data_IF_063495806497
#
_entry.id   IF_063495806497
#
_cell.length_a   1.000
_cell.length_b   1.000
_cell.length_c   1.000
_cell.angle_alpha   90.00
_cell.angle_beta   90.00
_cell.angle_gamma   90.00
#
_symmetry.space_group_name_H-M   'P 1'
#
loop_
_entity.id
_entity.type
_entity.pdbx_description
1 polymer ?
#
# COMPACT_ATOMS: atom_id res chain seq x y z
N UNK A 1 -11.25 19.15 22.69
CA UNK A 1 -12.49 19.42 23.06
C UNK A 1 -12.67 18.60 25.09
N UNK A 2 -11.80 17.65 25.26
CA UNK A 2 -11.99 17.14 26.40
C UNK A 2 -11.53 18.20 27.67
N UNK A 3 -10.44 18.29 27.66
CA UNK A 3 -10.39 19.90 28.28
C UNK A 3 -10.31 20.65 28.51
N UNK A 4 -11.29 21.41 27.43
CA UNK A 4 -12.17 22.47 28.15
C UNK A 4 -13.41 21.73 28.30
N UNK A 5 -14.13 20.55 28.60
CA UNK A 5 -15.05 19.73 29.16
C UNK A 5 -15.06 20.09 29.89
N UNK A 6 -13.46 19.14 30.57
CA UNK A 6 -13.11 19.06 31.77
C UNK A 6 -13.06 20.69 32.67
N UNK A 7 -12.72 21.51 32.44
CA UNK A 7 -12.21 22.75 32.79
C UNK A 7 -13.73 23.52 33.19
N UNK A 8 -15.04 23.44 32.18
CA UNK A 8 -16.45 23.71 32.28
C UNK A 8 -17.37 22.86 33.15
N UNK A 9 -16.71 21.75 33.35
CA UNK A 9 -17.08 21.00 34.50
C UNK A 9 -17.13 21.57 36.16
N UNK A 10 -15.65 22.04 36.32
CA UNK A 10 -14.70 22.47 37.47
C UNK A 10 -15.56 23.33 37.79
N UNK A 11 -15.73 24.51 36.46
CA UNK A 11 -16.69 25.71 36.88
C UNK A 11 -17.90 25.79 37.25
N UNK A 12 -19.06 25.00 36.17
CA UNK A 12 -19.96 24.37 36.73
C UNK A 12 -20.42 23.90 38.22
N UNK A 13 -19.16 23.36 38.64
CA UNK A 13 -19.50 22.86 40.15
C UNK A 13 -18.87 23.55 41.23
N UNK A 14 -18.09 24.26 40.48
CA UNK A 14 -17.72 25.54 41.66
C UNK A 14 -19.10 26.66 41.67
N UNK A 15 -19.45 27.08 40.75
CA UNK A 15 -20.86 28.02 40.43
C UNK A 15 -21.63 27.29 41.30
N UNK A 16 -21.86 26.17 41.10
CA UNK A 16 -23.52 24.84 41.63
C UNK A 16 -23.43 25.51 43.49
N UNK A 17 -22.41 25.30 43.88
CA UNK A 17 -22.26 25.45 45.85
C UNK A 17 -22.40 26.93 46.05
N UNK A 18 -22.43 27.94 45.00
CA UNK A 18 -22.85 29.50 45.68
C UNK A 18 -23.27 29.70 46.80
N UNK A 19 -24.40 29.02 46.75
CA UNK A 19 -25.34 29.15 47.85
C UNK A 19 -25.18 28.84 49.22
N UNK A 20 -24.01 27.95 49.70
CA UNK A 20 -23.65 28.40 51.11
C UNK A 20 -22.01 28.67 51.25
N UNK A 21 -22.09 29.90 51.41
CA UNK A 21 -20.73 30.65 51.94
C UNK A 21 -20.40 30.73 52.91
N UNK A 22 -19.90 29.38 53.50
CA UNK A 22 -19.32 28.93 55.11
C UNK A 22 -17.58 29.72 54.74
N UNK A 23 -17.49 30.74 55.17
CA UNK A 23 -15.81 30.59 55.50
C UNK A 23 -14.74 29.82 55.25
N UNK A 24 -14.79 28.66 54.61
CA UNK A 24 -13.77 28.08 54.59
C UNK A 24 -12.53 28.73 54.71
N UNK A 25 -11.74 28.83 56.25
CA UNK A 25 -10.46 29.59 56.54
C UNK A 25 -9.47 27.88 56.16
N UNK A 26 -9.03 27.71 54.84
CA UNK A 26 -8.06 26.79 54.50
C UNK A 26 -6.67 28.09 54.92
N UNK A 27 -5.93 26.96 55.62
CA UNK A 27 -4.73 27.41 56.17
C UNK A 27 -3.76 27.20 54.22
N UNK A 28 -2.86 28.54 54.47
CA UNK A 28 -2.35 28.56 52.96
C UNK A 28 -1.39 27.11 53.29
N UNK A 29 -0.66 26.96 54.42
CA UNK A 29 -0.25 25.79 54.47
C UNK A 29 -0.75 24.20 54.12
N UNK A 30 -1.85 24.26 54.06
CA UNK A 30 -2.49 23.38 53.58
C UNK A 30 -2.79 23.16 51.96
N UNK A 31 -2.95 24.34 51.47
CA UNK A 31 -3.13 24.05 49.77
C UNK A 31 -1.59 24.43 49.14
N UNK A 32 -0.41 24.88 49.94
CA UNK A 32 0.25 25.39 49.00
C UNK A 32 1.04 24.05 48.57
N UNK A 33 1.20 22.58 49.00
CA UNK A 33 1.39 21.30 48.44
C UNK A 33 0.59 21.65 47.03
N UNK A 34 -0.72 21.30 46.90
CA UNK A 34 -1.16 21.26 45.69
C UNK A 34 -1.31 22.78 44.67
N UNK A 35 -0.60 23.62 45.09
CA UNK A 35 -0.38 24.83 44.06
C UNK A 35 1.23 24.42 43.28
N UNK A 36 2.37 23.90 44.42
CA UNK A 36 3.35 23.35 43.49
C UNK A 36 3.30 22.34 42.88
N UNK A 37 2.38 21.00 43.43
CA UNK A 37 2.26 20.22 42.48
C UNK A 37 1.43 20.39 41.73
N UNK A 38 0.52 21.16 41.22
CA UNK A 38 0.07 21.56 39.85
C UNK A 38 1.33 22.61 39.07
N UNK A 39 1.69 23.65 39.31
CA UNK A 39 2.93 23.90 38.91
C UNK A 39 3.97 22.93 38.22
N UNK A 40 4.73 22.21 38.99
CA UNK A 40 4.76 21.05 38.90
C UNK A 40 4.83 20.16 37.68
N UNK A 41 3.75 19.72 37.55
CA UNK A 41 2.95 18.91 36.62
C UNK A 41 2.75 20.15 35.20
N UNK A 42 2.04 21.00 35.36
CA UNK A 42 2.32 22.05 34.56
C UNK A 42 3.10 22.44 33.37
N UNK A 43 4.51 22.34 34.26
CA UNK A 43 5.71 22.65 33.68
C UNK A 43 6.27 20.95 32.64
N UNK A 44 6.29 20.29 33.73
CA UNK A 44 6.19 18.74 32.97
C UNK A 44 5.65 18.81 31.48
N UNK A 45 3.94 18.82 32.06
CA UNK A 45 3.31 18.75 30.53
C UNK A 45 3.99 19.89 29.33
N UNK A 46 4.18 21.38 29.78
CA UNK A 46 4.70 22.17 28.79
C UNK A 46 6.10 21.69 28.28
N UNK A 47 7.00 21.20 29.01
CA UNK A 47 8.60 20.50 28.56
C UNK A 47 8.11 19.32 27.49
N UNK A 48 7.20 18.29 27.77
CA UNK A 48 6.65 17.02 27.41
C UNK A 48 6.41 17.31 26.15
N UNK A 49 5.13 18.41 26.07
CA UNK A 49 4.48 19.00 24.77
C UNK A 49 5.66 19.43 23.66
N UNK A 50 6.33 20.59 24.14
CA UNK A 50 7.30 21.35 23.21
C UNK A 50 8.28 19.93 22.75
N UNK A 51 8.85 18.97 23.52
CA UNK A 51 9.76 17.83 22.98
C UNK A 51 8.97 17.29 22.16
N UNK A 52 7.87 16.64 22.11
CA UNK A 52 6.74 15.86 21.17
C UNK A 52 6.92 16.88 19.93
N UNK A 53 6.55 18.11 20.32
CA UNK A 53 5.93 18.86 18.63
C UNK A 53 7.23 19.37 18.42
N UNK A 54 8.41 19.28 19.05
CA UNK A 54 9.79 19.71 18.26
C UNK A 54 10.24 18.87 17.49
N UNK A 55 10.03 17.34 18.34
CA UNK A 55 10.18 15.68 17.27
C UNK A 55 9.28 16.01 16.17
N UNK A 56 8.02 16.10 16.34
CA UNK A 56 7.10 16.46 15.20
C UNK A 56 7.35 17.02 14.01
N UNK A 57 7.94 18.36 14.35
CA UNK A 57 8.30 19.05 13.54
C UNK A 57 9.56 18.66 12.55
N UNK A 58 10.64 18.25 13.28
CA UNK A 58 11.73 17.80 12.46
C UNK A 58 11.85 17.05 12.08
N UNK A 59 10.97 15.50 12.11
CA UNK A 59 10.55 14.65 11.50
C UNK A 59 10.06 14.91 10.07
N UNK A 60 9.14 16.32 9.96
CA UNK A 60 8.93 16.24 8.19
C UNK A 60 9.26 17.73 7.96
N UNK A 61 10.34 17.95 8.26
CA UNK A 61 11.82 18.84 8.07
C UNK A 61 12.45 18.20 7.45
N UNK A 62 13.17 16.56 8.01
CA UNK A 62 13.64 15.46 7.43
C UNK A 62 12.89 15.22 5.97
N UNK A 63 11.89 15.10 6.32
CA UNK A 63 10.80 14.23 4.88
C UNK A 63 11.23 15.46 3.94
N UNK A 64 10.66 16.29 4.75
CA UNK A 64 10.67 17.68 2.92
C UNK A 64 12.27 17.57 1.89
N UNK A 65 13.16 17.61 3.13
CA UNK A 65 14.69 17.57 2.95
C UNK A 65 15.28 16.62 1.95
N UNK A 66 14.41 14.67 2.06
CA UNK A 66 14.60 14.25 1.51
C UNK A 66 13.64 14.48 -0.01
N UNK A 67 12.47 14.87 0.05
CA UNK A 67 12.20 14.98 -1.21
C UNK A 67 12.60 16.28 -2.23
N UNK A 68 13.86 17.62 -1.51
CA UNK A 68 14.20 18.00 -2.30
C UNK A 68 15.74 17.32 -3.05
N UNK A 69 15.92 16.10 -2.50
CA UNK A 69 17.12 14.81 -2.47
C UNK A 69 16.37 14.06 -3.86
N UNK A 70 15.35 14.24 -4.22
CA UNK A 70 14.91 13.45 -5.58
C UNK A 70 15.22 14.91 -6.29
N UNK A 71 14.17 15.54 -5.87
CA UNK A 71 15.10 16.79 -7.46
C UNK A 71 16.23 17.13 -7.51
N UNK A 72 17.40 16.90 -6.74
CA UNK A 72 18.86 16.71 -7.07
C UNK A 72 19.38 15.66 -7.30
N UNK A 73 18.72 14.62 -7.78
CA UNK A 73 18.57 13.07 -7.94
C UNK A 73 19.72 12.66 -7.25
N UNK A 74 20.10 12.83 -5.90
CA UNK A 74 20.74 12.35 -4.66
C UNK A 74 20.45 11.53 -3.85
N UNK A 75 20.31 10.00 -3.96
CA UNK A 75 19.56 8.98 -4.15
C UNK A 75 19.93 8.83 -2.15
N UNK A 76 20.97 9.12 -1.92
CA UNK A 76 21.60 9.15 -0.58
C UNK A 76 20.84 10.41 0.27
N UNK A 77 21.25 11.81 -0.12
CA UNK A 77 20.23 12.60 0.32
C UNK A 77 18.51 11.60 0.58
N UNK A 78 18.46 11.61 -0.34
CA UNK A 78 16.61 11.27 -0.11
C UNK A 78 16.42 9.77 1.25
N UNK A 79 17.30 8.28 1.60
CA UNK A 79 17.56 7.30 2.05
C UNK A 79 17.93 8.28 3.18
N UNK A 80 18.12 9.06 3.13
CA UNK A 80 19.10 9.29 5.06
C UNK A 80 18.11 10.16 5.32
N UNK A 81 17.83 11.45 4.83
CA UNK A 81 16.57 12.22 5.90
C UNK A 81 15.28 11.77 5.41
N UNK A 82 15.04 10.19 4.68
CA UNK A 82 13.91 9.38 5.32
C UNK A 82 13.45 8.82 6.38
N UNK A 83 15.15 8.29 6.53
CA UNK A 83 15.55 7.67 7.61
C UNK A 83 14.97 8.48 8.93
N UNK A 84 16.12 9.54 8.92
CA UNK A 84 15.62 10.55 10.27
C UNK A 84 14.42 10.87 10.75
N UNK A 85 13.23 11.25 9.30
CA UNK A 85 11.84 11.20 9.61
C UNK A 85 11.24 10.13 10.67
N UNK A 86 11.82 9.07 10.20
CA UNK A 86 11.44 8.33 10.86
C UNK A 86 11.38 7.44 12.18
N UNK A 87 12.98 7.85 12.59
CA UNK A 87 13.50 8.03 13.97
C UNK A 87 13.33 8.57 14.67
N UNK A 88 12.49 10.01 14.04
CA UNK A 88 11.89 10.92 15.13
C UNK A 88 10.70 10.97 15.09
N UNK A 89 9.91 10.34 14.26
CA UNK A 89 8.29 10.06 14.30
C UNK A 89 8.35 8.64 13.30
N UNK A 90 7.87 7.50 14.38
CA UNK A 90 7.63 6.46 13.64
C UNK A 90 6.55 5.98 13.60
N UNK A 91 5.35 7.21 13.55
CA UNK A 91 4.06 6.84 13.62
C UNK A 91 3.55 7.15 12.10
N UNK A 92 4.18 7.83 11.28
CA UNK A 92 3.54 8.39 10.35
C UNK A 92 3.89 7.36 9.15
N UNK A 93 2.58 6.63 8.73
CA UNK A 93 3.09 5.99 7.68
C UNK A 93 3.49 6.35 6.48
N UNK A 94 3.28 7.90 5.91
CA UNK A 94 3.78 8.01 4.49
C UNK A 94 5.59 8.01 4.25
N UNK A 95 5.72 8.25 5.83
CA UNK A 95 7.45 7.85 5.54
C UNK A 95 7.67 6.34 5.92
N UNK A 96 7.18 5.97 6.43
CA UNK A 96 7.51 4.51 6.07
C UNK A 96 7.25 4.12 4.90
N UNK A 97 6.23 4.57 4.30
CA UNK A 97 5.76 3.75 2.73
C UNK A 97 7.06 3.60 1.71
N UNK A 98 7.30 5.34 1.74
CA UNK A 98 8.49 6.17 0.94
C UNK A 98 9.54 5.05 1.04
N UNK A 99 9.89 5.05 2.34
CA UNK A 99 11.19 4.76 2.67
C UNK A 99 11.37 2.85 2.12
N UNK A 100 10.21 2.27 2.17
CA UNK A 100 10.14 0.82 1.84
C UNK A 100 10.22 0.69 0.36
N UNK A 101 10.04 2.55 -0.51
CA UNK A 101 9.50 2.10 -2.05
C UNK A 101 11.17 2.39 -2.49
N UNK A 102 11.68 3.55 -1.61
CA UNK A 102 13.52 4.09 -1.74
C UNK A 102 13.76 2.96 -1.37
N UNK A 103 14.03 2.07 -0.50
CA UNK A 103 14.44 0.70 -0.52
C UNK A 103 14.90 -0.16 -1.86
N UNK A 104 13.58 -0.26 -2.07
CA UNK A 104 12.82 -1.49 -3.22
C UNK A 104 13.95 -1.14 -4.87
N UNK A 105 13.90 0.75 -4.87
CA UNK A 105 14.70 1.38 -6.27
C UNK A 105 16.43 0.95 -5.69
N UNK A 106 16.82 1.03 -4.32
CA UNK A 106 18.12 1.17 -4.23
C UNK A 106 18.25 -0.55 -4.82
N UNK A 107 17.32 -1.28 -3.86
CA UNK A 107 17.87 -3.21 -4.50
C UNK A 107 17.46 -3.27 -6.07
N UNK A 108 16.88 -2.83 -6.59
CA UNK A 108 16.45 -3.12 -8.23
C UNK A 108 17.58 -2.10 -8.41
N UNK A 109 18.17 -0.90 -8.76
CA UNK A 109 19.36 0.12 -9.70
C UNK A 109 20.31 -1.05 -8.65
N UNK A 110 20.75 -1.89 -8.02
CA UNK A 110 21.87 -2.79 -7.84
C UNK A 110 21.38 -4.26 -8.83
N UNK A 111 20.23 -4.83 -8.23
CA UNK A 111 20.13 -5.96 -9.20
C UNK A 111 19.96 -5.91 -10.49
N UNK A 112 20.14 -4.55 -11.02
CA UNK A 112 19.69 -4.41 -12.83
C UNK A 112 21.31 -4.11 -12.89
N UNK A 113 22.32 -4.35 -12.36
CA UNK A 113 23.85 -4.66 -12.57
C UNK A 113 24.47 -6.61 -12.95
N UNK A 114 23.29 -6.92 -12.16
CA UNK A 114 23.19 -8.57 -12.52
C UNK A 114 23.20 -8.86 -13.51
N UNK A 115 23.02 -8.52 -14.30
CA UNK A 115 22.27 -8.53 -15.55
C UNK A 115 24.05 -8.49 -16.28
N UNK A 116 24.92 -7.52 -16.27
CA UNK A 116 26.10 -7.11 -17.07
C UNK A 116 27.02 -7.75 -15.79
N UNK A 117 26.56 -8.96 -15.28
CA UNK A 117 28.10 -9.94 -14.54
C UNK A 117 28.85 -8.84 -13.48
N UNK A 118 28.37 -7.60 -13.42
CA UNK A 118 29.58 -7.05 -12.37
C UNK A 118 28.73 -7.12 -10.86
N UNK A 119 28.15 -8.17 -10.03
CA UNK A 119 27.90 -7.96 -8.88
C UNK A 119 28.89 -8.08 -7.83
N UNK A 120 29.18 -7.41 -6.89
CA UNK A 120 30.10 -7.58 -6.14
C UNK A 120 29.37 -8.39 -4.87
N UNK A 121 30.21 -8.92 -3.74
CA UNK A 121 29.19 -9.50 -2.34
C UNK A 121 28.87 -8.29 -1.64
N UNK A 122 29.32 -7.22 -1.87
CA UNK A 122 28.87 -6.08 -1.20
C UNK A 122 27.41 -5.57 -2.10
N UNK A 123 27.59 -5.81 -2.67
CA UNK A 123 26.25 -5.13 -4.23
C UNK A 123 25.00 -6.27 -2.76
N UNK A 124 25.27 -7.61 -3.07
CA UNK A 124 24.48 -8.81 -2.49
C UNK A 124 24.15 -8.34 -1.27
N UNK A 125 24.94 -7.92 -0.26
CA UNK A 125 24.42 -7.11 1.04
C UNK A 125 23.82 -6.17 0.86
N UNK A 126 23.79 -5.21 -0.04
CA UNK A 126 23.39 -4.24 -0.11
C UNK A 126 21.77 -4.73 -0.50
N UNK A 127 21.60 -5.05 -1.21
CA UNK A 127 20.13 -5.71 -2.09
C UNK A 127 19.87 -6.33 -0.44
N UNK A 128 20.30 -7.49 -0.22
CA UNK A 128 19.62 -8.26 1.36
C UNK A 128 19.20 -7.40 1.89
N UNK A 129 19.67 -6.33 2.23
CA UNK A 129 19.69 -5.22 3.83
C UNK A 129 18.20 -4.30 2.81
N UNK A 130 18.42 -3.60 1.49
CA UNK A 130 17.02 -2.79 1.15
C UNK A 130 16.10 -3.79 1.56
N UNK A 131 16.15 -5.00 1.37
CA UNK A 131 15.00 -5.73 0.97
C UNK A 131 14.16 -6.06 1.82
N UNK A 132 14.98 -6.10 3.30
CA UNK A 132 15.00 -6.47 4.77
C UNK A 132 14.35 -5.21 5.09
N UNK A 133 15.08 -3.73 4.71
CA UNK A 133 14.10 -2.63 4.95
C UNK A 133 13.05 -2.12 4.46
N UNK A 134 12.90 -2.89 3.44
CA UNK A 134 11.62 -2.42 2.81
C UNK A 134 10.33 -3.38 3.42
N UNK A 135 10.66 -4.77 3.75
CA UNK A 135 9.49 -5.29 3.97
C UNK A 135 9.24 -5.52 5.48
N UNK A 136 10.23 -4.76 6.43
CA UNK A 136 10.19 -4.57 7.87
C UNK A 136 9.40 -3.25 7.67
N UNK A 137 9.36 -1.84 6.80
CA UNK A 137 9.04 -0.74 6.79
C UNK A 137 6.81 -0.81 5.83
N UNK A 138 7.08 -1.68 5.55
CA UNK A 138 5.74 -2.36 5.24
C UNK A 138 4.86 -2.84 5.96
N UNK A 139 5.50 -3.80 6.77
CA UNK A 139 5.25 -4.69 7.91
C UNK A 139 4.45 -3.25 8.75
N UNK A 140 5.58 -2.79 9.31
CA UNK A 140 5.11 -1.66 10.43
C UNK A 140 4.17 -0.54 10.11
N UNK A 141 3.72 -0.43 8.67
CA UNK A 141 2.91 0.37 8.02
C UNK A 141 1.50 -0.28 8.62
N UNK A 142 1.57 -1.25 7.77
CA UNK A 142 0.16 -2.51 8.19
C UNK A 142 -0.25 -2.50 10.01
N UNK A 143 0.65 -2.74 10.70
CA UNK A 143 0.43 -2.58 11.84
C UNK A 143 0.36 -1.44 12.68
N UNK A 144 0.38 -0.42 11.92
CA UNK A 144 -0.19 1.23 12.46
C UNK A 144 -1.39 1.17 12.43
N UNK A 145 -2.20 0.96 10.86
CA UNK A 145 -3.33 0.82 10.45
C UNK A 145 -3.70 -0.18 9.83
N UNK A 146 -3.92 -1.52 10.57
CA UNK A 146 -4.39 -2.84 9.93
C UNK A 146 -5.85 -2.32 8.79
N UNK A 147 -6.81 -1.75 9.19
CA UNK A 147 -7.75 -1.71 8.36
C UNK A 147 -7.79 -0.16 6.91
N UNK A 148 -6.87 -0.01 6.41
CA UNK A 148 -6.13 1.13 5.57
C UNK A 148 -5.87 -0.02 4.14
N UNK A 149 -6.08 -0.41 3.48
CA UNK A 149 -6.22 -0.69 2.43
C UNK A 149 -4.80 -0.21 1.82
N UNK A 150 -4.44 0.92 1.78
CA UNK A 150 -2.98 1.63 0.95
C UNK A 150 -1.73 0.72 1.69
N UNK A 151 -1.93 0.43 2.66
CA UNK A 151 -0.79 -0.48 3.57
C UNK A 151 -0.72 -1.74 3.35
N UNK A 152 -1.49 -2.27 2.97
CA UNK A 152 -1.34 -3.56 2.16
C UNK A 152 -1.24 -3.89 1.21
N UNK A 153 -1.34 -3.02 0.16
CA UNK A 153 -1.08 -2.85 -1.09
C UNK A 153 0.42 -2.30 -1.41
N UNK A 154 0.56 -1.47 -0.46
CA UNK A 154 2.27 -1.16 -0.32
C UNK A 154 3.24 -2.26 0.18
N UNK A 155 2.12 -3.47 0.99
CA UNK A 155 3.24 -4.77 1.32
C UNK A 155 3.03 -5.58 0.42
N UNK A 156 2.06 -5.63 -0.67
CA UNK A 156 1.61 -6.94 -1.62
C UNK A 156 3.06 -6.32 -2.78
N UNK A 157 3.12 -4.53 -3.02
CA UNK A 157 3.84 -4.48 -4.28
C UNK A 157 5.57 -4.81 -3.52
N UNK A 158 5.69 -4.66 -2.29
CA UNK A 158 6.89 -4.98 -1.79
C UNK A 158 7.52 -6.30 -2.12
N UNK A 159 6.42 -7.27 -1.38
CA UNK A 159 6.37 -8.94 -2.06
C UNK A 159 6.41 -9.44 -3.50
N UNK A 160 5.67 -8.75 -4.04
CA UNK A 160 5.76 -8.72 -5.34
C UNK A 160 7.12 -8.43 -6.12
N UNK A 161 7.55 -7.52 -6.09
CA UNK A 161 9.15 -6.71 -6.34
C UNK A 161 10.34 -8.22 -5.98
N UNK A 162 10.12 -8.91 -5.43
CA UNK A 162 10.72 -9.79 -4.31
C UNK A 162 9.97 -11.34 -5.09
N UNK A 163 9.06 -11.75 -5.86
CA UNK A 163 8.31 -12.91 -5.83
C UNK A 163 9.10 -13.63 -6.40
N UNK A 164 10.31 -13.67 -7.43
CA UNK A 164 11.13 -14.32 -7.78
C UNK A 164 12.80 -14.64 -7.48
N UNK A 165 12.90 -14.24 -6.75
CA UNK A 165 14.09 -14.34 -5.38
C UNK A 165 13.87 -14.92 -4.09
N UNK A 166 12.72 -14.24 -3.27
CA UNK A 166 12.16 -14.96 -2.17
C UNK A 166 10.96 -15.63 -2.37
N UNK A 167 11.70 -16.88 -1.13
CA UNK A 167 10.66 -18.08 -1.23
C UNK A 167 9.33 -17.34 0.00
N UNK A 168 8.20 -18.07 -0.50
CA UNK A 168 6.80 -17.79 -0.33
C UNK A 168 6.87 -16.61 -0.20
N UNK A 169 7.20 -15.59 -0.80
CA UNK A 169 6.83 -13.94 -1.51
C UNK A 169 5.39 -13.99 -2.12
N UNK A 170 5.20 -15.34 -3.23
CA UNK A 170 4.09 -14.81 -4.15
C UNK A 170 3.00 -15.18 -2.95
N UNK A 171 2.54 -16.31 -1.96
CA UNK A 171 1.57 -16.17 -1.11
C UNK A 171 1.51 -15.02 -0.16
N UNK A 172 2.64 -14.37 0.12
CA UNK A 172 2.68 -13.36 1.12
C UNK A 172 1.69 -11.97 0.18
N UNK A 173 2.32 -12.17 -1.31
CA UNK A 173 1.80 -11.34 -2.26
C UNK A 173 0.28 -11.11 -2.10
N UNK A 174 -0.13 -12.34 -2.39
CA UNK A 174 -1.68 -12.67 -2.51
C UNK A 174 -2.41 -12.79 -1.25
N UNK A 175 -2.00 -12.72 0.03
CA UNK A 175 -2.32 -12.36 1.51
C UNK A 175 -2.66 -10.82 1.35
N UNK A 176 -1.52 -10.45 1.27
CA UNK A 176 -1.82 -8.48 1.01
C UNK A 176 -2.42 -7.95 0.36
N UNK A 177 -2.80 -8.70 -0.46
CA UNK A 177 -3.52 -7.72 -1.86
C UNK A 177 -4.76 -8.19 -1.15
N UNK A 178 -5.28 -9.45 -0.77
CA UNK A 178 -6.65 -10.32 -0.44
C UNK A 178 -6.76 -9.24 0.99
N UNK A 179 -5.62 -8.65 1.98
CA UNK A 179 -5.93 -7.70 2.64
C UNK A 179 -6.28 -6.36 2.59
N UNK A 180 -6.02 -5.95 1.85
CA UNK A 180 -6.32 -4.31 0.68
C UNK A 180 -7.49 -4.86 0.23
N UNK A 181 -8.07 -5.67 -0.42
CA UNK A 181 -9.43 -6.16 -0.62
C UNK A 181 -10.14 -6.22 0.26
N UNK A 182 -10.34 -6.21 1.29
CA UNK A 182 -10.63 -6.82 2.25
C UNK A 182 -11.18 -5.24 3.34
N UNK A 183 -10.32 -4.74 3.25
CA UNK A 183 -10.23 -2.92 3.70
C UNK A 183 -11.24 -2.02 2.84
N UNK A 184 -10.74 -2.23 1.71
CA UNK A 184 -11.71 -1.56 0.98
C UNK A 184 -11.81 -2.21 -0.64
N UNK A 185 -13.26 -3.14 -0.26
CA UNK A 185 -13.54 -3.82 -1.26
C UNK A 185 -14.26 -2.80 -2.58
N UNK A 186 -13.98 -2.13 -2.64
CA UNK A 186 -14.77 -0.80 -3.50
C UNK A 186 -13.73 -0.18 -4.55
N UNK A 187 -12.34 -0.28 -4.37
CA UNK A 187 -11.37 -0.10 -4.86
C UNK A 187 -11.32 -1.34 -5.99
N UNK A 188 -11.36 -0.92 -7.10
CA UNK A 188 -10.66 -2.10 -8.49
C UNK A 188 -9.34 -2.20 -8.76
N UNK A 189 -8.50 -1.31 -8.01
CA UNK A 189 -7.43 -1.45 -8.52
C UNK A 189 -6.36 -2.60 -7.64
N UNK A 190 -7.02 -2.66 -6.45
CA UNK A 190 -6.29 -4.47 -5.47
C UNK A 190 -6.74 -5.56 -6.34
N UNK A 191 -7.79 -5.55 -7.16
CA UNK A 191 -8.22 -6.96 -7.81
C UNK A 191 -7.26 -7.01 -9.20
N UNK A 192 -7.14 -5.90 -10.01
CA UNK A 192 -5.68 -5.82 -11.39
C UNK A 192 -4.61 -6.21 -10.44
N UNK A 193 -4.46 -5.89 -9.30
CA UNK A 193 -2.82 -6.46 -8.80
C UNK A 193 -2.94 -7.78 -8.11
N UNK A 194 -3.92 -8.14 -7.19
CA UNK A 194 -4.31 -9.81 -7.63
C UNK A 194 -4.53 -10.41 -8.62
N UNK A 195 -5.06 -10.12 -9.28
CA UNK A 195 -5.48 -11.04 -11.12
C UNK A 195 -4.20 -10.89 -11.68
N UNK A 196 -3.31 -10.14 -11.63
CA UNK A 196 -2.07 -9.90 -12.42
C UNK A 196 -1.50 -10.69 -11.10
N UNK A 197 -1.31 -11.15 -10.63
CA UNK A 197 -0.47 -12.04 -9.73
C UNK A 197 -0.59 -13.43 -10.51
N UNK A 198 -2.06 -13.52 -10.27
CA UNK A 198 -2.70 -15.04 -10.74
C UNK A 198 -1.83 -14.98 -12.83
N UNK A 199 -1.84 -13.69 -13.02
CA UNK A 199 -2.28 -13.88 -14.52
C UNK A 199 -0.49 -14.46 -14.83
N UNK A 200 0.65 -13.77 -14.01
CA UNK A 200 2.21 -14.08 -13.80
C UNK A 200 2.01 -15.40 -13.91
N UNK A 201 1.39 -16.21 -13.20
CA UNK A 201 1.35 -17.42 -12.55
C UNK A 201 1.13 -18.36 -13.60
N UNK A 202 0.21 -17.80 -14.99
CA UNK A 202 -0.25 -18.88 -16.13
C UNK A 202 -1.89 -18.92 -15.87
N UNK A 203 -2.46 -18.60 -14.42
CA UNK A 203 -3.43 -19.19 -13.88
C UNK A 203 -4.84 -17.91 -14.37
N UNK A 204 -4.99 -18.36 -15.88
CA UNK A 204 -5.83 -17.17 -16.70
C UNK A 204 -7.28 -17.11 -16.27
N UNK A 205 -7.52 -18.53 -15.59
CA UNK A 205 -9.36 -18.55 -15.53
C UNK A 205 -9.42 -17.45 -14.20
N UNK A 206 -8.67 -17.59 -12.91
CA UNK A 206 -8.43 -17.10 -11.66
C UNK A 206 -8.04 -15.47 -11.92
N UNK A 207 -7.35 -14.97 -12.93
CA UNK A 207 -6.93 -13.79 -13.23
C UNK A 207 -8.22 -13.02 -14.02
N UNK A 208 -8.34 -14.12 -14.41
CA UNK A 208 -10.02 -13.70 -15.44
C UNK A 208 -11.02 -13.23 -14.35
N UNK A 209 -11.29 -13.79 -13.23
CA UNK A 209 -12.42 -13.58 -12.40
C UNK A 209 -12.32 -12.12 -11.87
N UNK A 210 -10.80 -11.96 -11.32
CA UNK A 210 -10.69 -10.27 -10.66
C UNK A 210 -10.64 -9.34 -11.46
N UNK A 211 -10.35 -9.83 -12.84
CA UNK A 211 -10.06 -8.28 -13.80
C UNK A 211 -11.77 -8.55 -14.26
N UNK A 212 -12.71 -9.53 -14.24
CA UNK A 212 -14.44 -9.19 -14.42
C UNK A 212 -14.68 -8.28 -13.02
N UNK A 213 -13.94 -8.58 -12.08
CA UNK A 213 -14.82 -7.81 -10.64
C UNK A 213 -14.24 -6.25 -10.62
N UNK A 214 -13.05 -6.51 -11.31
CA UNK A 214 -12.07 -4.92 -11.23
C UNK A 214 -13.00 -4.05 -12.61
N UNK A 215 -13.82 -4.94 -13.63
CA UNK A 215 -14.55 -4.03 -14.71
C UNK A 215 -16.05 -3.56 -13.80
N UNK A 216 -16.35 -4.71 -13.30
CA UNK A 216 -17.32 -4.48 -12.78
C UNK A 216 -17.80 -3.25 -11.50
N UNK A 217 -16.93 -3.35 -11.11
CA UNK A 217 -16.28 -1.98 -9.98
C UNK A 217 -16.38 -0.72 -10.67
N UNK A 218 -15.78 -0.49 -11.72
CA UNK A 218 -15.24 0.22 -12.51
C UNK A 218 -15.31 0.24 -14.11
N UNK A 219 -16.62 0.21 -14.80
CA UNK A 219 -17.05 -0.23 -16.42
C UNK A 219 -15.97 0.53 -16.73
N UNK A 220 -15.29 1.79 -16.71
CA UNK A 220 -14.99 3.00 -17.38
C UNK A 220 -13.62 2.75 -17.59
N UNK A 221 -13.12 1.98 -16.89
CA UNK A 221 -11.65 2.03 -16.83
C UNK A 221 -10.60 1.35 -17.79
N UNK A 222 -9.99 1.48 -18.75
CA UNK A 222 -9.84 1.02 -19.73
C UNK A 222 -8.41 0.26 -19.15
N UNK A 223 -7.66 0.23 -18.40
CA UNK A 223 -6.63 -0.73 -17.46
C UNK A 223 -7.25 -1.32 -17.26
N UNK A 224 -8.27 -1.67 -16.64
CA UNK A 224 -9.35 -3.05 -15.86
C UNK A 224 -9.68 -3.92 -17.49
N UNK A 225 -10.59 -3.14 -18.40
CA UNK A 225 -10.77 -3.99 -19.36
C UNK A 225 -9.76 -4.78 -20.38
N UNK A 226 -8.40 -3.83 -20.83
CA UNK A 226 -7.17 -4.07 -21.37
C UNK A 226 -7.05 -5.53 -20.50
N UNK A 227 -6.87 -5.67 -19.05
CA UNK A 227 -6.32 -7.12 -18.77
C UNK A 227 -7.37 -7.99 -18.73
N UNK A 228 -8.48 -7.49 -18.65
CA UNK A 228 -9.58 -8.79 -19.04
C UNK A 228 -9.08 -9.27 -20.41
N UNK A 229 -9.21 -8.38 -21.59
CA UNK A 229 -9.47 -8.85 -22.95
C UNK A 229 -8.26 -9.55 -22.75
N UNK A 230 -6.61 -9.23 -22.09
CA UNK A 230 -5.56 -10.31 -22.18
C UNK A 230 -5.93 -11.70 -21.68
N UNK A 231 -6.82 -11.90 -20.31
CA UNK A 231 -7.29 -12.84 -19.69
C UNK A 231 -7.63 -13.63 -20.70
N UNK A 232 -8.44 -13.47 -21.47
CA UNK A 232 -9.55 -13.93 -22.67
C UNK A 232 -8.95 -14.41 -23.77
N UNK A 233 -7.46 -13.49 -23.91
CA UNK A 233 -6.87 -14.16 -25.32
C UNK A 233 -5.96 -15.18 -24.71
N UNK A 234 -5.17 -15.27 -23.50
CA UNK A 234 -4.64 -16.39 -23.08
C UNK A 234 -5.70 -17.66 -22.82
N UNK A 235 -6.76 -17.30 -22.50
CA UNK A 235 -7.86 -18.52 -22.48
C UNK A 235 -8.59 -19.07 -23.82
N UNK A 236 -8.24 -18.09 -24.91
CA UNK A 236 -8.53 -18.76 -26.33
C UNK A 236 -9.88 -17.81 -26.61
N UNK A 237 -10.56 -17.66 -25.58
CA UNK A 237 -11.80 -16.65 -25.72
C UNK A 237 -11.69 -15.26 -26.53
N UNK A 238 -11.40 -15.77 -28.02
CA UNK A 238 -10.84 -14.64 -28.81
C UNK A 238 -11.82 -13.53 -29.50
N UNK A 239 -13.10 -13.76 -29.81
CA UNK A 239 -14.34 -12.69 -29.67
C UNK A 239 -14.12 -11.82 -28.52
N UNK A 240 -14.28 -12.61 -27.33
CA UNK A 240 -14.26 -11.38 -25.94
C UNK A 240 -12.96 -10.60 -26.06
N UNK A 241 -12.08 -11.71 -26.03
CA UNK A 241 -10.74 -10.44 -25.87
C UNK A 241 -10.94 -9.44 -27.10
N UNK A 242 -11.18 -9.63 -28.20
CA UNK A 242 -11.02 -8.59 -29.38
C UNK A 242 -12.34 -7.28 -29.12
N UNK A 243 -13.37 -7.70 -28.16
CA UNK A 243 -14.35 -6.85 -28.05
C UNK A 243 -14.30 -6.24 -26.72
N UNK A 244 -13.05 -6.81 -25.50
CA UNK A 244 -12.61 -6.22 -24.94
C UNK A 244 -11.63 -4.84 -25.01
N UNK A 245 -10.75 -4.98 -26.20
CA UNK A 245 -9.44 -4.55 -26.52
C UNK A 245 -10.05 -3.28 -27.41
N UNK A 246 -11.68 -3.78 -28.03
CA UNK A 246 -11.84 -2.85 -28.67
C UNK A 246 -12.76 -1.49 -27.85
N UNK A 247 -13.65 -2.01 -26.61
CA UNK A 247 -14.04 -1.29 -25.75
C UNK A 247 -12.94 -0.36 -24.96
N UNK A 248 -11.96 -1.27 -24.92
CA UNK A 248 -10.42 -0.53 -24.20
C UNK A 248 -10.40 1.10 -25.11
N UNK A 249 -10.00 0.82 -26.60
CA UNK A 249 -9.42 1.69 -27.80
C UNK A 249 -10.63 3.06 -27.30
N UNK A 250 -11.94 2.61 -27.44
CA UNK A 250 -12.95 3.53 -27.38
C UNK A 250 -12.98 4.72 -25.88
N UNK A 251 -12.14 4.27 -25.13
CA UNK A 251 -12.17 5.22 -23.40
C UNK A 251 -10.71 5.59 -23.22
N UNK A 252 -9.77 5.00 -24.04
CA UNK A 252 -8.56 5.60 -24.47
C UNK A 252 -8.39 7.22 -24.98
N UNK A 253 -8.04 8.23 -24.85
CA UNK A 253 -7.70 9.32 -25.68
C UNK A 253 -6.67 9.64 -26.06
N UNK A 254 -6.96 9.49 -27.86
CA UNK A 254 -5.83 8.93 -28.80
C UNK A 254 -4.95 10.37 -28.42
N UNK A 255 -5.70 11.74 -28.29
CA UNK A 255 -4.45 12.71 -27.98
C UNK A 255 -4.14 12.62 -26.58
N UNK A 256 -3.81 12.34 -25.52
CA UNK A 256 -3.29 12.47 -24.41
C UNK A 256 -2.50 11.38 -24.21
N UNK A 257 -3.53 10.10 -24.48
CA UNK A 257 -2.51 8.78 -24.30
C UNK A 257 -2.49 8.17 -25.17
N UNK A 258 -1.39 8.58 -26.36
CA UNK A 258 -1.15 8.32 -27.80
C UNK A 258 -0.95 7.13 -27.33
N UNK A 259 0.67 6.93 -26.65
CA UNK A 259 1.58 5.41 -27.05
C UNK A 259 0.86 4.13 -26.51
N UNK A 260 -0.59 4.40 -25.42
CA UNK A 260 -1.54 3.47 -24.84
C UNK A 260 -2.49 3.14 -25.78
N UNK A 261 -2.91 4.26 -26.87
CA UNK A 261 -3.89 4.45 -27.70
C UNK A 261 -3.29 3.02 -28.86
N UNK A 262 -2.07 3.55 -29.34
CA UNK A 262 -1.40 3.44 -30.50
C UNK A 262 -1.06 1.46 -30.43
N UNK A 263 -0.89 1.43 -29.24
CA UNK A 263 -0.37 -0.10 -28.58
C UNK A 263 -1.85 -1.00 -28.51
N UNK A 264 -2.46 -0.74 -28.28
CA UNK A 264 -3.91 -1.10 -27.91
C UNK A 264 -4.43 -1.34 -29.70
N UNK A 265 -4.54 -0.56 -30.26
CA UNK A 265 -4.73 -0.70 -31.33
C UNK A 265 -3.72 -1.64 -32.42
N UNK A 266 -3.00 -2.06 -32.25
CA UNK A 266 -1.47 -2.87 -32.50
C UNK A 266 -2.71 -4.12 -32.14
N UNK A 267 -2.70 -4.03 -30.66
CA UNK A 267 -2.49 -5.88 -30.47
C UNK A 267 -4.33 -6.04 -30.67
N UNK A 268 -5.00 -5.07 -30.56
CA UNK A 268 -6.61 -5.42 -31.42
C UNK A 268 -6.82 -5.95 -32.98
N UNK A 269 -5.74 -5.32 -34.01
CA UNK A 269 -5.47 -5.73 -35.04
C UNK A 269 -4.67 -7.51 -35.25
N UNK A 270 -3.78 -7.37 -34.31
CA UNK A 270 -3.45 -9.30 -33.59
C UNK A 270 -4.10 -9.84 -33.03
N UNK A 271 -5.11 -9.53 -32.29
CA UNK A 271 -6.21 -10.21 -31.71
C UNK A 271 -7.05 -11.06 -32.58
N UNK A 272 -7.72 -9.62 -33.56
CA UNK A 272 -8.75 -10.09 -34.74
C UNK A 272 -7.99 -10.79 -35.87
N UNK A 273 -7.00 -11.20 -36.08
CA UNK A 273 -5.99 -12.35 -36.45
C UNK A 273 -6.25 -13.55 -35.98
N UNK A 274 -6.87 -14.20 -34.90
CA UNK A 274 -6.81 -15.22 -33.60
C UNK A 274 -8.39 -15.53 -34.11
N UNK A 275 -9.63 -14.64 -34.60
CA UNK A 275 -10.77 -15.06 -34.71
C UNK A 275 -11.24 -16.36 -35.72
N UNK A 276 -11.63 -17.54 -35.29
CA UNK A 276 -11.97 -18.22 -35.74
C UNK A 276 -12.59 -17.55 -37.56
N UNK A 277 -12.28 -18.08 -38.81
CA UNK A 277 -12.82 -18.02 -39.65
C UNK A 277 -13.94 -17.93 -39.58
N UNK A 278 -15.15 -17.64 -40.15
CA UNK A 278 -16.50 -17.67 -39.44
C UNK A 278 -17.23 -18.99 -39.67
N UNK A 279 -17.64 -19.77 -38.51
CA UNK A 279 -18.71 -20.66 -38.38
C UNK A 279 -19.47 -20.28 -37.78
N UNK A 280 -21.11 -19.99 -38.90
CA UNK A 280 -21.92 -20.03 -37.99
C UNK A 280 -22.39 -20.68 -37.13
N UNK A 281 -22.42 -20.68 -36.14
CA UNK A 281 -23.09 -21.15 -35.09
C UNK A 281 -23.75 -20.77 -34.00
N UNK A 282 -25.02 -20.16 -33.80
CA UNK A 282 -25.47 -19.96 -32.94
C UNK A 282 -25.96 -20.34 -32.27
N UNK A 283 -25.57 -20.23 -30.46
CA UNK A 283 -26.10 -20.79 -29.31
C UNK A 283 -25.93 -19.94 -27.93
N UNK A 284 -26.79 -19.42 -27.55
CA UNK A 284 -27.49 -19.11 -26.30
C UNK A 284 -26.12 -18.42 -25.10
N UNK A 285 -26.31 -17.29 -24.52
CA UNK A 285 -25.83 -16.50 -23.99
C UNK A 285 -26.39 -16.88 -22.82
N UNK A 286 -25.77 -17.57 -21.83
CA UNK A 286 -25.77 -17.62 -20.08
C UNK A 286 -25.93 -16.15 -19.68
N UNK A 287 -26.57 -16.60 -18.45
CA UNK A 287 -26.81 -15.44 -17.46
C UNK A 287 -25.43 -15.41 -16.52
N UNK A 288 -25.24 -13.99 -16.09
CA UNK A 288 -24.16 -13.87 -15.24
C UNK A 288 -24.25 -14.75 -13.53
N UNK A 289 -23.71 -15.38 -13.27
CA UNK A 289 -23.31 -16.38 -11.89
C UNK A 289 -23.01 -15.18 -11.02
N UNK A 290 -24.12 -15.29 -9.48
CA UNK A 290 -23.30 -14.59 -8.59
C UNK A 290 -22.15 -14.69 -8.12
N UNK A 291 -21.08 -14.22 -8.22
CA UNK A 291 -19.83 -13.72 -7.48
C UNK A 291 -20.06 -13.72 -6.12
N UNK A 292 -20.35 -14.86 -5.48
CA UNK A 292 -20.07 -15.19 -3.87
C UNK A 292 -18.57 -15.11 -3.79
N UNK A 293 -18.30 -14.48 -2.94
CA UNK A 293 -17.06 -13.49 -2.09
C UNK A 293 -15.88 -14.51 -1.41
N UNK A 294 -15.56 -15.40 -2.19
CA UNK A 294 -14.84 -16.68 -1.47
C UNK A 294 -13.60 -16.54 -2.07
N UNK A 295 -12.45 -15.58 -1.36
CA UNK A 295 -11.34 -15.37 -2.06
C UNK A 295 -10.69 -17.09 -2.18
N UNK A 296 -10.18 -16.63 -3.35
CA UNK A 296 -9.41 -18.52 -3.30
C UNK A 296 -8.42 -18.57 -2.23
N UNK A 297 -7.94 -19.55 -1.67
CA UNK A 297 -6.70 -19.71 -0.76
C UNK A 297 -5.26 -19.73 -2.01
N UNK A 298 -4.02 -19.08 -1.17
CA UNK A 298 -3.04 -19.50 -1.65
C UNK A 298 -2.62 -20.54 -2.23
N UNK A 299 -1.89 -20.79 -3.93
CA UNK A 299 -1.44 -21.53 -4.30
C UNK A 299 -0.26 -22.21 -3.57
N UNK A 300 0.33 -23.30 -3.71
CA UNK A 300 1.21 -23.77 -2.60
C UNK A 300 2.31 -23.48 -3.92
N UNK A 301 3.70 -23.10 -3.60
CA UNK A 301 4.76 -22.58 -4.34
C UNK A 301 5.28 -23.75 -4.99
N UNK A 302 5.99 -23.93 -5.98
CA UNK A 302 6.77 -24.53 -6.49
C UNK A 302 7.52 -24.05 -7.36
N UNK A 303 9.26 -23.71 -7.28
CA UNK A 303 10.14 -23.65 -7.73
C UNK A 303 11.53 -23.93 -6.65
N UNK A 304 12.20 -24.16 -6.90
CA UNK A 304 14.19 -24.91 -6.33
C UNK A 304 15.30 -23.69 -6.76
N UNK A 305 16.01 -23.35 -6.24
CA UNK A 305 16.46 -22.61 -4.80
C UNK A 305 16.14 -20.87 -5.05
N UNK A 306 15.44 -20.97 -4.41
CA UNK A 306 14.89 -19.28 -4.02
C UNK A 306 15.71 -18.69 -2.41
N UNK A 307 15.64 -17.31 -2.46
CA UNK A 307 16.76 -17.09 -0.97
C UNK A 307 15.30 -17.38 -0.11
N UNK A 308 15.80 -17.91 1.27
CA UNK A 308 15.21 -17.98 1.99
C UNK A 308 15.09 -17.17 2.94
N UNK A 309 13.62 -16.28 2.93
CA UNK A 309 13.36 -15.05 4.03
C UNK A 309 13.36 -15.87 5.64
N UNK A 310 13.76 -15.14 6.49
CA UNK A 310 13.39 -15.56 7.58
C UNK A 310 12.02 -15.27 7.88
N UNK A 311 10.97 -16.25 9.20
CA UNK A 311 9.59 -16.56 8.85
C UNK A 311 9.12 -15.53 9.57
N UNK A 312 9.86 -14.43 10.43
CA UNK A 312 9.76 -13.09 10.65
C UNK A 312 9.19 -12.33 9.63
N UNK A 313 9.45 -12.54 8.82
CA UNK A 313 8.96 -12.26 7.06
C UNK A 313 7.45 -11.76 6.87
N UNK A 314 7.07 -12.95 6.80
CA UNK A 314 5.39 -13.22 6.59
C UNK A 314 4.80 -12.20 7.12
N UNK A 315 3.39 -11.57 6.21
CA UNK A 315 1.97 -10.54 6.66
C UNK A 315 1.86 -10.81 8.06
N UNK A 316 1.60 -12.29 8.55
CA UNK A 316 1.10 -12.21 9.75
C UNK A 316 2.08 -12.14 10.84
N UNK A 317 3.06 -12.47 10.71
CA UNK A 317 4.06 -12.26 11.74
C UNK A 317 4.34 -10.91 12.44
N UNK A 318 4.31 -11.16 13.87
CA UNK A 318 4.63 -10.20 14.87
C UNK A 318 6.07 -9.63 15.17
#
# INVERSE_FOLDING_TARGET
LIVWFLFFIVISQIASNFNVFQPISTNFNDILPIYIGTVVISLALIGASGYFLGRSYLSEFYFKKSIDGIAKNNLKDVYDNQRQAIILNPYIERFRINFSQTNLIIANNLSSKIKDKKITEQDRQTITQAVQASISEGKAVVSLNPQKAEGWQNLASIYLNVINVAQGSDAWTISSYQRAILADPQNPTYRIGLGGVYYSQKKYEDALRFFEQAVSIKPDWPNAIYNYAWANFQLKKYPEAVNALQNTLNLINSKTDKADYEKVQKELEEFKKMLPKEEVKTDNVDKPTESNLNLPTPPTSQISPKLELQKEASPEAK
#
